data_IF_067178712247
#
_entry.id   IF_067178712247
#
_cell.length_a   1.000
_cell.length_b   1.000
_cell.length_c   1.000
_cell.angle_alpha   90.00
_cell.angle_beta   90.00
_cell.angle_gamma   90.00
#
_symmetry.space_group_name_H-M   'P 1'
#
loop_
_entity.id
_entity.type
_entity.pdbx_description
1 polymer ?
#
# COMPACT_ATOMS: atom_id res chain seq x y z
N UNK A 1 -3.54 5.63 2.51
CA UNK A 1 -4.83 4.18 3.13
C UNK A 1 -3.68 3.92 4.27
N UNK A 2 -4.48 3.93 5.33
CA UNK A 2 -3.48 3.46 6.82
C UNK A 2 -4.94 2.80 7.81
N UNK A 3 -4.17 1.70 8.40
CA UNK A 3 -5.02 1.11 9.69
C UNK A 3 -4.89 1.98 10.63
N UNK A 4 -4.49 3.03 10.94
CA UNK A 4 -4.31 3.84 11.99
C UNK A 4 -4.72 5.07 11.63
N UNK A 5 -5.52 5.55 12.51
CA UNK A 5 -6.26 6.69 12.37
C UNK A 5 -5.51 7.90 12.93
N UNK A 6 -4.70 7.40 14.05
CA UNK A 6 -3.76 8.73 14.24
C UNK A 6 -3.29 8.69 13.18
N UNK A 7 -2.23 8.35 12.76
CA UNK A 7 -1.44 8.44 11.40
C UNK A 7 -1.95 9.11 10.43
N UNK A 8 -3.63 9.05 10.39
CA UNK A 8 -4.11 9.58 9.15
C UNK A 8 -4.19 10.76 9.54
N UNK A 9 -4.93 11.45 10.87
CA UNK A 9 -4.67 12.47 11.41
C UNK A 9 -3.41 13.30 11.34
N UNK A 10 -2.61 13.19 11.88
CA UNK A 10 -1.11 13.25 11.63
C UNK A 10 -0.62 13.69 10.55
N UNK A 11 -1.08 12.74 9.28
CA UNK A 11 -0.75 12.76 7.62
C UNK A 11 -1.77 14.20 7.06
N UNK A 12 -2.73 14.45 7.50
CA UNK A 12 -3.60 15.36 7.47
C UNK A 12 -3.19 16.85 7.64
N UNK A 13 -2.99 16.82 9.07
CA UNK A 13 -2.34 18.10 9.79
C UNK A 13 -1.34 18.30 8.75
N UNK A 14 -0.22 17.85 8.95
CA UNK A 14 1.05 17.53 7.84
C UNK A 14 1.19 17.72 6.76
N UNK A 15 0.49 17.74 5.81
CA UNK A 15 0.08 17.78 4.47
C UNK A 15 -0.41 19.07 4.47
N UNK A 16 -1.34 19.86 5.13
CA UNK A 16 -2.11 20.65 5.03
C UNK A 16 -1.27 22.01 5.52
N UNK A 17 0.29 21.75 5.97
CA UNK A 17 1.00 22.85 7.29
C UNK A 17 2.11 22.98 5.78
N UNK A 18 2.31 22.04 5.47
CA UNK A 18 3.88 21.61 4.43
C UNK A 18 3.55 21.68 3.35
N UNK A 19 1.91 21.25 2.49
CA UNK A 19 1.93 21.38 0.98
C UNK A 19 0.91 21.43 0.73
N UNK A 20 0.47 23.22 0.88
CA UNK A 20 -0.67 23.81 0.71
C UNK A 20 -0.77 23.83 -0.86
N UNK A 21 -2.35 22.86 -1.09
CA UNK A 21 -2.57 22.78 -2.36
C UNK A 21 -2.38 21.36 -3.03
N UNK A 22 -1.69 20.53 -2.38
CA UNK A 22 -2.00 18.96 -2.61
C UNK A 22 -3.31 18.77 -1.70
N UNK A 23 -3.71 18.01 -2.70
CA UNK A 23 -5.10 17.52 -2.53
C UNK A 23 -4.94 15.58 -2.45
N UNK A 24 -5.71 14.86 -1.23
CA UNK A 24 -5.15 13.65 -1.29
C UNK A 24 -6.63 13.34 -0.91
N UNK A 25 -6.97 12.15 -0.89
CA UNK A 25 -8.04 11.33 -0.12
C UNK A 25 -7.49 10.30 0.59
N UNK A 26 -7.67 10.41 2.20
CA UNK A 26 -6.84 9.36 3.56
C UNK A 26 -8.42 8.58 3.46
N UNK A 27 -8.17 7.02 3.37
CA UNK A 27 -8.91 6.20 3.97
C UNK A 27 -8.47 5.13 5.51
N UNK A 28 -9.13 5.32 6.08
CA UNK A 28 -8.39 4.72 7.21
C UNK A 28 -9.29 3.09 7.20
N UNK A 29 -8.24 2.05 6.68
CA UNK A 29 -8.97 0.59 6.43
C UNK A 29 -7.54 -0.26 6.44
N UNK A 30 -7.89 -1.65 7.11
CA UNK A 30 -6.97 -2.77 5.79
C UNK A 30 -6.69 -2.72 4.60
N UNK A 31 -5.54 -2.60 4.39
CA UNK A 31 -5.10 -2.73 3.00
C UNK A 31 -5.53 -3.84 1.89
N UNK A 32 -5.22 -4.96 2.80
CA UNK A 32 -5.46 -6.26 2.25
C UNK A 32 -7.21 -5.96 1.67
N UNK A 33 -8.35 -5.55 2.69
CA UNK A 33 -9.67 -5.59 2.51
C UNK A 33 -9.94 -4.54 1.65
N UNK A 34 -9.43 -3.27 1.50
CA UNK A 34 -9.86 -2.39 0.76
C UNK A 34 -8.96 -2.52 -0.68
N UNK A 35 -8.33 -3.42 -0.79
CA UNK A 35 -8.48 -3.81 -2.19
C UNK A 35 -9.16 -4.45 -3.05
N UNK A 36 -10.28 -5.12 -2.27
CA UNK A 36 -11.61 -5.64 -2.52
C UNK A 36 -12.68 -4.45 -3.18
N UNK A 37 -13.01 -4.78 -3.97
CA UNK A 37 -13.65 -3.72 -4.92
C UNK A 37 -13.01 -2.22 -5.10
N UNK A 38 -12.16 -2.06 -4.50
CA UNK A 38 -11.83 -0.85 -5.31
C UNK A 38 -11.37 -0.41 -6.62
N UNK A 39 -11.64 0.96 -6.73
CA UNK A 39 -11.13 1.29 -8.48
C UNK A 39 -9.48 0.74 -8.59
N UNK A 40 -9.70 1.11 -9.98
CA UNK A 40 -8.49 0.07 -10.56
C UNK A 40 -7.24 1.77 -10.59
N UNK A 41 -6.04 1.22 -10.22
CA UNK A 41 -4.62 2.92 -10.20
C UNK A 41 -3.99 2.12 -11.29
N UNK A 42 -3.18 3.62 -11.57
CA UNK A 42 -2.23 3.91 -12.50
C UNK A 42 -0.76 3.34 -12.13
N UNK A 43 -0.86 3.32 -10.22
CA UNK A 43 -0.07 3.45 -9.95
C UNK A 43 0.26 2.84 -8.01
N UNK A 44 0.27 1.73 -7.53
CA UNK A 44 -0.10 0.95 -6.39
C UNK A 44 1.19 1.10 -5.57
N UNK A 45 1.31 1.96 -4.84
CA UNK A 45 2.58 2.18 -4.17
C UNK A 45 1.93 1.27 -2.93
N UNK A 46 2.98 0.12 -2.36
CA UNK A 46 3.12 -0.71 -1.35
C UNK A 46 4.13 -0.32 -0.38
N UNK A 47 3.90 0.40 1.06
CA UNK A 47 4.52 0.63 2.13
C UNK A 47 4.62 0.45 3.52
N UNK A 48 4.48 -0.86 3.96
CA UNK A 48 3.59 -1.58 5.07
C UNK A 48 4.93 -1.88 5.92
N UNK A 49 5.15 -1.55 6.90
CA UNK A 49 5.47 -2.42 7.94
C UNK A 49 5.13 -2.69 9.33
N UNK A 50 5.56 -4.16 9.84
CA UNK A 50 5.43 -4.10 10.98
C UNK A 50 6.52 -4.41 12.22
N UNK A 51 6.61 -3.32 12.36
CA UNK A 51 7.59 -2.99 13.47
C UNK A 51 8.88 -3.01 12.41
N UNK A 52 9.45 -3.88 12.31
CA UNK A 52 11.33 -3.90 11.94
C UNK A 52 11.27 -5.38 10.49
N UNK A 53 9.89 -5.67 10.89
CA UNK A 53 9.69 -6.50 9.44
C UNK A 53 8.36 -6.22 8.62
N UNK A 54 8.20 -7.19 7.61
CA UNK A 54 7.45 -6.96 6.76
C UNK A 54 5.65 -7.54 7.33
N UNK A 55 4.91 -7.23 7.31
CA UNK A 55 3.49 -8.42 7.52
C UNK A 55 3.50 -9.68 6.85
N UNK A 56 3.40 -10.55 7.67
CA UNK A 56 3.43 -11.98 6.65
C UNK A 56 1.92 -12.12 5.47
N UNK A 57 1.30 -11.50 5.64
CA UNK A 57 0.26 -11.18 4.22
C UNK A 57 1.00 -10.66 3.00
N UNK A 58 1.87 -9.51 3.02
CA UNK A 58 2.63 -9.60 2.03
C UNK A 58 3.45 -10.09 1.36
N UNK A 59 3.95 -11.79 2.21
CA UNK A 59 4.42 -12.59 1.40
C UNK A 59 3.70 -13.80 1.28
N UNK A 60 2.57 -13.69 0.67
CA UNK A 60 1.63 -14.62 -0.22
C UNK A 60 0.85 -14.17 -1.39
N UNK A 61 0.37 -14.69 -1.93
CA UNK A 61 -0.11 -15.26 -3.45
C UNK A 61 -1.45 -14.42 -3.11
N UNK A 62 -2.58 -14.53 -2.22
CA UNK A 62 -3.56 -14.02 -1.96
C UNK A 62 -3.61 -12.26 -2.19
N UNK A 63 -2.07 -11.96 -1.71
CA UNK A 63 -2.37 -10.21 -1.39
C UNK A 63 -1.97 -9.93 -2.76
N UNK A 64 -0.72 -10.23 -3.48
CA UNK A 64 -0.61 -9.71 -4.72
C UNK A 64 -1.57 -9.70 -5.83
N UNK A 65 -2.23 -11.34 -5.55
CA UNK A 65 -3.98 -11.09 -6.65
C UNK A 65 -4.20 -10.24 -6.61
N UNK A 66 -4.98 -9.76 -5.10
CA UNK A 66 -5.55 -8.62 -5.39
C UNK A 66 -5.31 -7.40 -5.82
N UNK A 67 -3.44 -7.22 -5.02
CA UNK A 67 -2.98 -5.74 -5.95
C UNK A 67 -2.87 -5.97 -7.33
N UNK A 68 -2.72 -6.45 -8.14
CA UNK A 68 -2.95 -7.06 -9.46
C UNK A 68 -4.25 -6.21 -9.66
N UNK A 69 -5.05 -6.98 -9.47
CA UNK A 69 -7.19 -6.86 -9.67
C UNK A 69 -6.56 -5.40 -9.44
N UNK A 70 -6.52 -4.84 -8.55
CA UNK A 70 -6.75 -3.25 -7.98
C UNK A 70 -5.16 -2.35 -9.24
N UNK A 71 -4.16 -2.60 -9.93
CA UNK A 71 -3.42 -2.01 -10.71
C UNK A 71 -4.57 -2.18 -12.81
N UNK A 72 -4.58 -0.74 -13.03
CA UNK A 72 -4.89 -0.71 -14.35
C UNK A 72 -3.93 -1.45 -15.28
N UNK A 73 -4.94 -1.43 -16.90
CA UNK A 73 -4.13 -1.96 -17.64
C UNK A 73 -2.56 -1.35 -18.04
N UNK A 74 -1.94 -1.29 -17.99
CA UNK A 74 -0.41 -0.42 -18.31
C UNK A 74 -0.18 -0.70 -16.84
N UNK A 75 -0.47 0.00 -15.56
CA UNK A 75 -0.15 0.57 -14.71
C UNK A 75 0.98 -0.35 -13.80
N UNK A 76 1.34 -0.27 -12.45
CA UNK A 76 2.71 -0.31 -12.05
C UNK A 76 2.17 -0.70 -10.47
N UNK A 77 2.52 -1.72 -9.88
CA UNK A 77 3.12 -1.94 -8.36
C UNK A 77 4.51 -1.40 -8.07
N UNK A 78 4.49 -0.57 -6.84
CA UNK A 78 6.07 -0.90 -6.07
C UNK A 78 5.69 -1.10 -5.08
N UNK A 79 6.55 -1.73 -4.45
CA UNK A 79 7.23 -2.37 -2.97
C UNK A 79 8.24 -1.42 -2.73
N UNK A 80 7.75 -0.25 -1.24
CA UNK A 80 9.21 -0.26 -1.11
C UNK A 80 9.53 -1.93 0.00
N UNK A 81 10.33 -2.00 -0.14
CA UNK A 81 11.09 -3.58 0.73
C UNK A 81 12.76 -3.45 0.70
N UNK A 82 12.69 -3.39 2.22
CA UNK A 82 13.83 -3.49 2.98
C UNK A 82 14.17 -5.18 2.64
N UNK A 83 15.29 -5.60 1.78
CA UNK A 83 15.86 -6.35 1.64
C UNK A 83 14.93 -7.23 0.63
N UNK A 84 15.65 -8.19 -0.13
CA UNK A 84 14.64 -9.81 -0.97
C UNK A 84 13.96 -10.40 -0.04
N UNK A 85 12.88 -11.32 0.26
CA UNK A 85 13.03 -12.63 0.69
C UNK A 85 13.43 -13.45 0.09
N UNK A 86 14.46 -14.23 0.83
CA UNK A 86 15.81 -15.03 0.06
C UNK A 86 14.97 -16.52 -0.30
N UNK A 87 13.54 -16.91 0.20
CA UNK A 87 12.41 -17.64 0.13
C UNK A 87 11.46 -17.35 -1.04
N UNK A 88 11.41 -16.35 -1.45
CA UNK A 88 10.84 -16.03 -2.69
C UNK A 88 12.11 -16.19 -3.81
N UNK A 89 12.14 -17.48 -4.31
CA UNK A 89 12.43 -17.72 -5.85
C UNK A 89 12.11 -16.69 -6.83
N UNK A 90 12.62 -16.07 -7.56
CA UNK A 90 12.01 -14.85 -8.33
C UNK A 90 10.85 -15.92 -9.47
N UNK A 91 9.74 -15.72 -9.75
CA UNK A 91 8.85 -16.48 -9.74
C UNK A 91 9.01 -17.33 -11.11
N UNK A 92 9.14 -18.90 -10.92
CA UNK A 92 9.12 -19.39 -12.08
C UNK A 92 8.31 -19.78 -12.80
#
# INVERSE_FOLDING_TARGET
MDLDPDMVTVTRALFRQHFPGTDFRTVVADASAFLDGSERYDLVVIDVYAGESYPDFLLTEPFWRRVRGAVAPGGTALLNAWGLPEHLRPLA
#
